data_IF_196837042607
#
_entry.id   IF_196837042607
#
_cell.length_a   1.000
_cell.length_b   1.000
_cell.length_c   1.000
_cell.angle_alpha   90.00
_cell.angle_beta   90.00
_cell.angle_gamma   90.00
#
_symmetry.space_group_name_H-M   'P 1'
#
loop_
_entity.id
_entity.type
_entity.pdbx_description
1 polymer ?
#
# COMPACT_ATOMS: atom_id res chain seq x y z
N UNK A 1 -18.81 -1.24 -23.46
CA UNK A 1 -17.91 -0.75 -22.45
C UNK A 1 -16.86 -1.41 -22.75
N UNK A 2 -15.61 -0.76 -22.75
CA UNK A 2 -14.26 -1.81 -23.40
C UNK A 2 -14.04 -2.40 -22.64
N UNK A 3 -13.20 -3.62 -23.23
CA UNK A 3 -13.11 -4.80 -22.76
C UNK A 3 -11.54 -4.82 -21.70
N UNK A 4 -10.91 -3.51 -21.87
CA UNK A 4 -9.85 -3.46 -21.54
C UNK A 4 -10.28 -3.17 -20.03
N UNK A 5 -11.42 -1.65 -19.84
CA UNK A 5 -11.86 -0.93 -18.83
C UNK A 5 -12.34 -2.26 -18.07
N UNK A 6 -13.03 -3.50 -18.27
CA UNK A 6 -13.55 -4.37 -17.63
C UNK A 6 -12.71 -5.57 -16.95
N UNK A 7 -11.13 -5.22 -17.37
CA UNK A 7 -10.61 -5.59 -16.67
C UNK A 7 -10.04 -5.16 -15.49
N UNK A 8 -10.37 -3.89 -14.98
CA UNK A 8 -10.41 -2.77 -13.81
C UNK A 8 -11.18 -3.88 -12.83
N UNK A 9 -12.39 -4.07 -13.47
CA UNK A 9 -13.66 -5.11 -12.30
C UNK A 9 -13.38 -6.09 -12.17
N UNK A 10 -12.89 -6.96 -12.92
CA UNK A 10 -12.37 -8.18 -13.10
C UNK A 10 -11.52 -8.38 -11.61
N UNK A 11 -10.10 -7.63 -11.92
CA UNK A 11 -9.18 -7.61 -11.05
C UNK A 11 -8.94 -6.85 -9.93
N UNK A 12 -10.05 -6.66 -9.28
CA UNK A 12 -9.28 -6.30 -7.75
C UNK A 12 -8.88 -7.09 -6.77
N UNK A 13 -8.32 -6.29 -5.86
CA UNK A 13 -7.26 -7.00 -5.06
C UNK A 13 -7.41 -7.52 -3.79
N UNK A 14 -8.86 -7.86 -3.72
CA UNK A 14 -9.53 -9.11 -2.29
C UNK A 14 -9.07 -10.48 -2.49
N UNK A 15 -7.83 -11.12 -3.38
CA UNK A 15 -7.37 -12.60 -3.50
C UNK A 15 -7.38 -13.38 -2.51
N UNK A 16 -7.80 -14.40 -2.80
CA UNK A 16 -8.15 -15.26 -2.25
C UNK A 16 -7.61 -16.72 -2.13
N UNK A 17 -6.42 -17.24 -2.37
CA UNK A 17 -5.90 -18.31 -2.72
C UNK A 17 -6.30 -19.71 -2.19
N UNK A 18 -7.51 -20.08 -1.59
CA UNK A 18 -8.28 -21.28 -1.53
C UNK A 18 -7.30 -22.53 -0.95
N UNK A 19 -6.03 -21.91 -0.22
CA UNK A 19 -5.35 -23.00 0.50
C UNK A 19 -4.33 -23.59 -0.26
N UNK A 20 -4.21 -22.51 -1.36
CA UNK A 20 -3.03 -23.09 -2.32
C UNK A 20 -1.59 -22.73 -1.98
N UNK A 21 -0.50 -22.66 -2.27
CA UNK A 21 1.07 -21.97 -1.94
C UNK A 21 0.85 -20.73 -2.81
N UNK A 22 1.51 -20.05 -2.41
CA UNK A 22 1.42 -18.64 -2.72
C UNK A 22 1.79 -18.90 -4.52
N UNK A 23 2.78 -19.35 -4.72
CA UNK A 23 3.60 -20.08 -6.18
C UNK A 23 2.37 -20.32 -6.76
N UNK A 24 1.60 -21.63 -6.50
CA UNK A 24 1.06 -22.42 -7.45
C UNK A 24 -0.10 -21.75 -7.66
N UNK A 25 -0.91 -20.53 -6.76
CA UNK A 25 -2.16 -19.75 -6.44
C UNK A 25 -1.87 -18.66 -7.54
N UNK A 26 -0.74 -17.67 -7.41
CA UNK A 26 -0.36 -16.48 -8.73
C UNK A 26 0.18 -17.42 -10.02
N UNK A 27 0.80 -18.49 -9.80
CA UNK A 27 0.62 -19.32 -11.60
C UNK A 27 -0.31 -19.13 -12.08
N UNK A 28 -1.34 -19.75 -11.46
CA UNK A 28 -2.82 -20.17 -12.35
C UNK A 28 -3.40 -18.45 -12.43
N UNK A 29 -3.41 -17.77 -11.74
CA UNK A 29 -4.21 -16.68 -11.41
C UNK A 29 -3.31 -15.50 -12.99
N UNK A 30 -2.05 -15.15 -12.78
CA UNK A 30 -1.47 -14.56 -14.20
C UNK A 30 -1.85 -15.17 -15.02
N UNK A 31 -1.90 -16.46 -14.98
CA UNK A 31 -2.06 -17.27 -16.81
C UNK A 31 -3.64 -16.65 -17.22
N UNK A 32 -4.16 -16.75 -16.37
CA UNK A 32 -5.95 -16.19 -16.53
C UNK A 32 -5.66 -14.41 -16.89
N UNK A 33 -5.20 -13.54 -16.16
CA UNK A 33 -5.42 -12.06 -16.10
C UNK A 33 -4.81 -11.99 -17.52
N UNK A 34 -3.08 -13.21 -17.76
CA UNK A 34 -2.38 -12.39 -19.36
C UNK A 34 -3.13 -13.23 -20.80
N UNK A 35 -4.58 -13.90 -20.61
CA UNK A 35 -5.34 -14.42 -21.04
C UNK A 35 -6.14 -13.69 -21.23
N UNK A 36 -6.59 -13.40 -20.17
CA UNK A 36 -7.94 -12.06 -20.72
C UNK A 36 -7.56 -10.68 -20.80
N UNK A 37 -6.32 -10.30 -21.16
CA UNK A 37 -5.76 -8.98 -21.47
C UNK A 37 -5.21 -9.10 -22.91
N UNK A 38 -4.92 -10.23 -23.59
CA UNK A 38 -4.74 -10.71 -24.91
C UNK A 38 -5.82 -10.70 -25.36
N UNK A 39 -7.37 -11.24 -24.66
CA UNK A 39 -8.33 -11.21 -25.43
C UNK A 39 -9.10 -9.65 -25.36
N UNK A 40 -8.95 -9.05 -24.63
CA UNK A 40 -9.39 -7.75 -24.62
C UNK A 40 -8.58 -6.60 -25.78
N UNK A 41 -7.52 -6.46 -25.83
CA UNK A 41 -6.75 -5.70 -26.55
C UNK A 41 -7.21 -5.50 -28.01
N UNK A 42 -8.47 -6.33 -28.85
CA UNK A 42 -9.20 -5.99 -29.84
C UNK A 42 -9.77 -4.41 -30.39
N UNK A 43 -9.01 -3.88 -30.92
CA UNK A 43 -9.34 -2.34 -31.38
C UNK A 43 -11.14 -2.17 -31.17
N UNK A 44 -11.70 -2.77 -32.01
CA UNK A 44 -13.40 -2.62 -32.31
C UNK A 44 -14.05 -2.66 -30.75
N UNK A 45 -13.48 -4.21 -29.57
CA UNK A 45 -13.93 -3.53 -28.23
C UNK A 45 -13.35 -2.88 -27.01
N UNK A 46 -13.01 -1.95 -28.14
CA UNK A 46 -12.52 -0.67 -26.95
C UNK A 46 -12.57 0.73 -27.83
N UNK A 47 -13.85 1.30 -28.27
CA UNK A 47 -13.93 2.64 -28.55
C UNK A 47 -13.76 3.61 -28.16
N UNK A 48 -13.36 3.28 -26.93
CA UNK A 48 -13.62 5.06 -25.53
C UNK A 48 -11.60 4.92 -25.67
N UNK A 49 -11.24 4.26 -25.36
CA UNK A 49 -9.61 3.96 -25.20
C UNK A 49 -8.89 4.12 -26.17
N UNK A 50 -9.49 3.19 -27.51
CA UNK A 50 -8.83 3.78 -28.68
C UNK A 50 -7.55 2.64 -29.23
N UNK A 51 -7.62 2.55 -30.11
CA UNK A 51 -6.70 1.85 -30.93
C UNK A 51 -4.94 1.68 -30.61
N UNK A 52 -4.36 2.76 -29.71
CA UNK A 52 -3.16 3.55 -29.50
C UNK A 52 -2.78 2.39 -27.74
N UNK A 53 -3.88 2.82 -27.11
CA UNK A 53 -4.05 1.90 -25.55
C UNK A 53 -3.82 0.69 -26.07
N UNK A 54 -4.54 -0.16 -27.02
CA UNK A 54 -4.32 -1.90 -27.38
C UNK A 54 -3.47 -1.58 -28.05
N UNK A 55 -2.31 -0.91 -29.01
CA UNK A 55 -1.15 -0.90 -29.02
C UNK A 55 0.06 -0.85 -28.03
N UNK A 56 -0.07 -0.23 -27.32
CA UNK A 56 0.59 -0.22 -26.15
C UNK A 56 0.68 -1.38 -24.88
N UNK A 57 -0.62 -1.75 -25.06
CA UNK A 57 -0.38 -2.65 -24.14
C UNK A 57 -0.05 -4.48 -24.36
N UNK A 58 -0.57 -4.55 -26.05
CA UNK A 58 0.22 -5.20 -27.35
C UNK A 58 1.81 -5.57 -26.90
N UNK A 59 2.59 -4.27 -26.88
CA UNK A 59 4.06 -4.27 -27.07
C UNK A 59 4.10 -4.70 -25.78
N UNK A 60 3.32 -4.46 -24.03
CA UNK A 60 3.81 -4.79 -22.91
C UNK A 60 3.81 -6.23 -22.26
N UNK A 61 2.31 -7.37 -23.05
CA UNK A 61 2.03 -8.06 -22.94
C UNK A 61 3.36 -9.05 -22.49
N UNK A 62 4.52 -9.28 -23.49
CA UNK A 62 5.46 -10.02 -23.06
C UNK A 62 6.66 -9.59 -22.25
N UNK A 63 6.63 -8.53 -21.66
CA UNK A 63 7.38 -8.12 -20.17
C UNK A 63 6.40 -8.35 -19.29
N UNK A 64 4.82 -8.18 -18.96
CA UNK A 64 4.15 -8.45 -18.25
C UNK A 64 4.33 -10.34 -17.88
N UNK A 65 3.88 -10.91 -19.02
CA UNK A 65 4.32 -12.24 -19.06
C UNK A 65 5.79 -12.79 -18.40
N UNK A 66 6.74 -12.04 -18.55
CA UNK A 66 7.98 -12.26 -17.83
C UNK A 66 8.31 -11.71 -16.58
N UNK A 67 7.77 -10.48 -16.05
CA UNK A 67 7.64 -10.52 -15.06
C UNK A 67 6.72 -11.23 -13.82
N UNK A 68 5.50 -11.70 -14.80
CA UNK A 68 4.72 -12.79 -13.73
C UNK A 68 5.30 -14.12 -13.46
N UNK A 69 5.93 -14.74 -14.37
CA UNK A 69 7.13 -15.95 -14.68
C UNK A 69 8.20 -15.51 -13.08
N UNK A 70 8.62 -14.13 -13.00
CA UNK A 70 9.64 -14.11 -12.53
C UNK A 70 8.98 -14.18 -10.85
N UNK A 71 8.09 -13.42 -10.77
CA UNK A 71 7.09 -13.25 -9.45
C UNK A 71 6.90 -14.68 -9.04
N UNK A 72 6.34 -15.62 -9.79
CA UNK A 72 6.25 -16.88 -9.33
C UNK A 72 7.67 -17.78 -8.96
N UNK A 73 9.04 -17.44 -9.80
CA UNK A 73 9.97 -17.67 -9.27
C UNK A 73 10.28 -17.72 -7.49
N UNK A 74 9.87 -16.47 -7.60
CA UNK A 74 10.81 -15.80 -6.18
C UNK A 74 9.35 -16.52 -5.27
N UNK A 75 8.57 -17.15 -5.42
CA UNK A 75 7.86 -17.98 -4.23
C UNK A 75 8.69 -19.66 -4.02
N UNK A 76 8.70 -19.76 -5.71
CA UNK A 76 9.25 -21.36 -5.60
C UNK A 76 10.80 -21.03 -4.99
N UNK A 77 11.89 -20.53 -4.95
CA UNK A 77 12.81 -20.06 -4.38
C UNK A 77 12.70 -20.05 -2.94
N UNK A 78 11.38 -19.42 -2.60
CA UNK A 78 11.01 -19.10 -0.80
C UNK A 78 10.55 -20.21 -0.69
N UNK A 79 9.84 -20.98 -0.87
CA UNK A 79 9.28 -22.46 -0.48
C UNK A 79 10.20 -23.60 -0.61
N UNK A 80 11.45 -23.39 -1.45
CA UNK A 80 12.90 -24.16 -1.60
C UNK A 80 13.96 -23.89 -0.35
N UNK A 81 13.27 -22.85 0.60
CA UNK A 81 14.56 -22.11 1.78
C UNK A 81 15.51 -21.32 1.06
N UNK A 82 15.80 -21.08 -0.78
CA UNK A 82 16.75 -20.13 -0.55
C UNK A 82 15.93 -18.17 -1.21
N UNK A 83 16.06 -18.17 0.29
CA UNK A 83 15.70 -16.89 0.50
C UNK A 83 16.44 -15.62 -0.09
N UNK A 84 18.04 -15.74 -0.20
CA UNK A 84 18.56 -14.32 -0.44
C UNK A 84 18.36 -14.51 -2.10
N UNK A 85 18.25 -16.03 -3.00
CA UNK A 85 17.99 -16.04 -4.34
C UNK A 85 16.60 -15.42 -4.80
N UNK A 86 15.54 -15.87 -3.57
CA UNK A 86 13.84 -15.31 -4.14
C UNK A 86 14.46 -13.97 -3.97
N UNK A 87 15.05 -13.12 -2.87
CA UNK A 87 15.01 -12.12 -2.17
C UNK A 87 15.67 -11.13 -3.94
N UNK A 88 16.94 -11.45 -4.21
CA UNK A 88 17.70 -11.20 -5.40
C UNK A 88 16.66 -11.16 -6.90
N UNK A 89 16.22 -12.32 -6.58
CA UNK A 89 15.21 -12.00 -7.81
C UNK A 89 14.49 -11.51 -8.11
N UNK A 90 13.44 -11.06 -6.78
CA UNK A 90 12.78 -10.24 -6.52
C UNK A 90 12.95 -8.58 -7.19
N UNK A 91 14.11 -8.47 -6.60
CA UNK A 91 15.13 -7.05 -6.83
C UNK A 91 14.85 -6.60 -8.30
N UNK A 92 15.51 -7.72 -8.63
CA UNK A 92 15.56 -7.51 -10.65
C UNK A 92 14.04 -7.67 -11.08
N UNK A 93 13.04 -7.78 -11.03
CA UNK A 93 11.53 -8.12 -11.07
C UNK A 93 11.37 -6.11 -10.92
N UNK A 94 11.23 -6.01 -9.70
CA UNK A 94 11.07 -4.49 -9.34
C UNK A 94 11.94 -3.68 -10.02
N UNK A 95 12.82 -4.11 -10.19
CA UNK A 95 13.84 -2.60 -11.23
C UNK A 95 13.44 -2.46 -12.27
N UNK A 96 13.27 -3.87 -13.27
CA UNK A 96 13.17 -3.82 -14.49
C UNK A 96 10.98 -3.29 -14.58
N UNK A 97 10.56 -3.45 -13.67
CA UNK A 97 8.94 -3.04 -13.46
C UNK A 97 8.54 -1.48 -13.09
N UNK A 98 9.81 -0.79 -12.75
CA UNK A 98 9.95 0.51 -12.21
C UNK A 98 9.54 1.67 -13.40
N UNK A 99 9.75 1.80 -14.52
CA UNK A 99 9.20 2.60 -15.22
C UNK A 99 7.67 2.92 -15.19
N UNK A 100 6.84 1.34 -15.36
CA UNK A 100 5.67 1.07 -15.76
C UNK A 100 5.04 0.92 -14.31
N UNK A 101 5.88 1.04 -12.73
CA UNK A 101 4.71 1.06 -11.74
C UNK A 101 3.65 2.43 -11.78
N UNK A 102 3.01 1.90 -11.11
CA UNK A 102 2.03 3.21 -11.09
C UNK A 102 2.76 3.85 -9.50
N UNK A 103 2.58 5.09 -9.88
CA UNK A 103 3.58 5.93 -8.67
C UNK A 103 2.37 6.70 -8.45
N UNK A 104 2.59 7.59 -7.10
CA UNK A 104 1.93 8.67 -6.40
C UNK A 104 2.57 9.40 -5.84
N UNK A 105 2.08 10.70 -6.03
CA UNK A 105 3.03 12.14 -5.21
C UNK A 105 1.63 12.64 -4.05
N UNK A 106 2.22 12.26 -2.44
CA UNK A 106 1.65 12.79 -1.78
C UNK A 106 0.84 14.48 -1.69
N UNK A 107 -0.41 14.73 -1.79
CA UNK A 107 -1.04 15.71 -2.00
C UNK A 107 -1.72 16.10 -3.40
N UNK A 108 -1.17 15.12 -4.19
CA UNK A 108 -1.44 15.27 -5.57
C UNK A 108 -2.96 15.49 -6.40
N UNK A 109 -3.47 15.21 -5.56
CA UNK A 109 -5.19 15.31 -5.69
C UNK A 109 -6.13 16.19 -4.57
N UNK A 110 -5.69 15.80 -3.24
CA UNK A 110 -5.78 16.45 -2.25
C UNK A 110 -5.07 16.73 -1.41
N UNK A 111 -4.96 17.17 -0.26
CA UNK A 111 -4.05 17.18 1.01
C UNK A 111 -4.97 15.85 1.83
N UNK A 112 -4.21 15.18 1.95
CA UNK A 112 -4.93 13.80 2.73
C UNK A 112 -4.83 14.00 4.27
N UNK A 113 -5.56 13.49 5.31
CA UNK A 113 -4.47 13.27 7.13
C UNK A 113 -4.56 11.68 7.12
N UNK A 114 -4.05 11.64 7.91
CA UNK A 114 -2.92 10.31 8.13
C UNK A 114 -3.28 10.08 10.06
N UNK A 115 -3.32 8.87 10.37
CA UNK A 115 -3.96 8.40 11.74
C UNK A 115 -2.67 7.18 12.08
N UNK A 116 -2.62 7.02 13.14
CA UNK A 116 -2.21 5.60 13.75
C UNK A 116 -2.48 6.15 15.36
N UNK A 117 -2.58 4.65 15.32
CA UNK A 117 -2.92 3.92 16.58
C UNK A 117 -2.16 2.63 17.34
N UNK A 118 -2.21 3.17 18.49
CA UNK A 118 -1.83 2.31 19.63
C UNK A 118 -1.96 1.51 20.38
N UNK A 119 -2.88 -0.18 20.56
CA UNK A 119 -3.86 -0.46 21.48
C UNK A 119 -3.11 -0.75 23.08
N UNK A 120 -4.10 -0.12 24.03
CA UNK A 120 -3.66 0.12 25.16
C UNK A 120 -4.04 -1.72 25.72
N UNK A 121 -2.73 -2.34 25.78
CA UNK A 121 -3.21 -3.80 26.92
C UNK A 121 -2.73 -3.63 28.07
N UNK A 122 -3.69 -4.79 29.00
CA UNK A 122 -3.07 -4.96 30.67
C UNK A 122 -1.83 -4.97 30.12
N UNK A 123 -1.31 -4.94 31.68
CA UNK A 123 0.37 -4.55 31.79
C UNK A 123 1.02 -3.94 30.93
N UNK A 124 0.75 -2.96 29.78
CA UNK A 124 1.03 -2.42 29.26
C UNK A 124 0.84 -0.86 29.38
N UNK A 125 2.18 -0.11 30.11
CA UNK A 125 1.86 1.37 29.76
C UNK A 125 2.98 2.28 29.22
N UNK A 126 2.84 3.35 28.64
CA UNK A 126 3.71 4.35 27.84
C UNK A 126 2.85 5.55 27.86
N UNK A 127 3.61 6.31 28.30
CA UNK A 127 3.37 8.30 28.56
C UNK A 127 2.59 8.43 27.84
N UNK A 128 1.59 9.30 27.34
CA UNK A 128 0.82 9.68 26.34
C UNK A 128 1.45 10.93 25.48
N UNK A 129 2.32 10.35 24.64
CA UNK A 129 3.22 11.31 24.42
C UNK A 129 3.47 11.16 22.46
N UNK A 130 3.82 12.20 22.11
CA UNK A 130 3.85 12.24 20.40
C UNK A 130 4.60 11.02 20.00
N UNK A 131 5.58 11.15 20.30
CA UNK A 131 6.76 10.20 20.33
C UNK A 131 6.29 8.77 20.31
N UNK A 132 5.67 8.39 21.47
CA UNK A 132 5.35 7.25 21.84
C UNK A 132 3.99 6.61 20.18
N UNK A 133 3.40 7.34 19.82
CA UNK A 133 2.97 6.88 18.62
C UNK A 133 3.66 6.99 17.09
N UNK A 134 4.91 7.86 17.10
CA UNK A 134 5.66 7.50 15.98
C UNK A 134 6.16 6.02 15.82
N UNK A 135 7.15 5.91 14.57
CA UNK A 135 7.63 4.59 14.42
C UNK A 135 7.64 4.09 15.51
N UNK A 136 8.83 2.79 15.65
CA UNK A 136 9.18 2.28 17.07
C UNK A 136 10.68 2.76 16.78
N UNK A 137 11.26 2.96 18.15
CA UNK A 137 12.83 3.40 18.07
C UNK A 137 14.00 2.32 17.90
N UNK A 138 14.82 2.62 17.12
CA UNK A 138 15.78 1.49 16.07
C UNK A 138 16.40 0.68 17.68
N UNK A 139 16.53 1.28 19.28
CA UNK A 139 17.05 0.57 20.17
C UNK A 139 16.22 0.00 21.12
N UNK A 140 14.79 -0.30 20.48
CA UNK A 140 14.25 -1.38 20.79
C UNK A 140 12.81 -2.06 19.54
N UNK A 141 14.08 -2.32 18.52
CA UNK A 141 13.50 -2.95 17.63
C UNK A 141 12.90 -4.14 17.84
N UNK A 142 13.56 -5.19 19.15
CA UNK A 142 12.68 -6.44 19.07
C UNK A 142 11.02 -6.26 19.36
N UNK A 143 10.59 -5.37 19.19
CA UNK A 143 9.12 -5.25 19.58
C UNK A 143 8.77 -4.90 17.84
N UNK A 144 9.04 -4.43 17.05
CA UNK A 144 8.61 -5.09 16.01
C UNK A 144 8.14 -6.02 15.06
N UNK A 145 7.24 -6.12 14.83
CA UNK A 145 6.42 -7.79 14.73
C UNK A 145 6.30 -7.72 12.88
N UNK A 146 6.25 -8.55 12.45
CA UNK A 146 6.17 -9.00 11.03
C UNK A 146 4.87 -8.26 10.11
N UNK A 147 5.04 -7.51 10.08
CA UNK A 147 3.68 -7.18 9.30
C UNK A 147 3.75 -7.18 7.70
N UNK A 148 2.36 -7.08 6.57
CA UNK A 148 2.47 -7.34 4.99
C UNK A 148 3.82 -6.41 4.51
N UNK A 149 4.08 -4.99 4.94
CA UNK A 149 4.94 -4.53 4.20
C UNK A 149 6.03 -3.94 5.51
N UNK A 150 6.84 -5.17 5.85
CA UNK A 150 8.14 -4.89 7.12
C UNK A 150 8.97 -5.94 6.60
N UNK A 151 10.26 -5.37 7.66
CA UNK A 151 11.14 -5.88 7.47
C UNK A 151 11.40 -6.90 9.30
N UNK A 152 11.98 -7.98 9.31
CA UNK A 152 12.44 -8.18 10.96
C UNK A 152 13.65 -6.87 11.22
N UNK A 153 12.94 -6.80 12.57
CA UNK A 153 13.50 -5.73 13.26
C UNK A 153 13.97 -4.22 12.84
N UNK A 154 13.50 -4.23 11.66
CA UNK A 154 13.49 -2.59 11.16
C UNK A 154 12.28 -1.94 11.13
N UNK A 155 12.44 -0.36 11.60
CA UNK A 155 11.66 0.09 12.23
C UNK A 155 10.74 0.67 10.89
N UNK A 156 9.40 0.74 10.52
CA UNK A 156 8.59 1.80 9.76
C UNK A 156 7.76 2.63 9.74
N UNK A 157 6.99 3.65 10.02
CA UNK A 157 5.64 4.56 10.36
C UNK A 157 4.94 4.13 9.05
N UNK A 158 4.06 3.07 10.14
CA UNK A 158 2.78 3.02 9.05
C UNK A 158 1.65 3.89 9.67
N UNK A 159 0.57 4.56 8.29
CA UNK A 159 -0.31 5.72 8.77
C UNK A 159 -1.33 4.71 8.16
N UNK A 160 -3.03 5.36 8.27
CA UNK A 160 -3.76 5.01 7.69
C UNK A 160 -4.67 6.33 7.89
N UNK A 161 -5.22 6.48 6.53
CA UNK A 161 -5.98 7.90 5.96
C UNK A 161 -7.57 7.86 6.70
N UNK A 162 -7.60 7.16 7.16
CA UNK A 162 -9.29 7.04 8.20
C UNK A 162 -8.69 6.94 9.33
N UNK A 163 -9.00 7.10 10.66
CA UNK A 163 -8.98 6.50 11.91
C UNK A 163 -9.66 5.31 12.41
N UNK A 164 -10.80 5.01 11.77
CA UNK A 164 -11.36 3.80 11.67
C UNK A 164 -10.85 2.79 11.19
N UNK A 165 -10.51 3.12 9.91
CA UNK A 165 -9.52 2.10 9.36
C UNK A 165 -8.33 2.03 10.02
N UNK A 166 -7.56 2.62 11.02
CA UNK A 166 -6.01 2.55 11.68
C UNK A 166 -6.60 1.24 12.84
N UNK A 167 -7.94 1.81 13.46
CA UNK A 167 -8.43 1.12 14.57
C UNK A 167 -8.71 -0.46 13.85
N UNK A 168 -9.22 -0.73 12.24
CA UNK A 168 -9.42 -1.78 11.79
C UNK A 168 -8.38 -2.84 11.78
N UNK A 169 -7.16 -2.04 11.23
CA UNK A 169 -6.14 -2.79 11.28
C UNK A 169 -5.32 -3.17 12.67
N UNK A 170 -5.48 -2.58 13.35
CA UNK A 170 -4.80 -2.80 14.78
C UNK A 170 -6.12 -3.63 15.55
N UNK A 171 -6.62 -4.48 14.67
CA UNK A 171 -7.67 -5.28 15.54
C UNK A 171 -8.75 -4.75 15.84
N UNK A 172 -9.26 -3.85 15.97
CA UNK A 172 -10.69 -2.96 16.94
C UNK A 172 -10.13 -3.36 18.36
N UNK A 173 -9.28 -2.91 18.73
CA UNK A 173 -8.63 -2.71 20.28
C UNK A 173 -9.88 -2.00 21.09
N UNK A 174 -10.52 -2.39 22.12
CA UNK A 174 -11.25 -1.56 22.65
C UNK A 174 -10.70 -0.12 23.38
N UNK A 175 -9.26 -0.28 23.90
CA UNK A 175 -8.77 0.83 24.36
C UNK A 175 -7.31 1.45 23.94
N UNK A 176 -7.21 2.32 23.41
CA UNK A 176 -6.30 2.62 22.45
C UNK A 176 -5.88 4.10 22.43
N UNK A 177 -4.85 4.39 22.35
CA UNK A 177 -4.34 5.86 22.08
C UNK A 177 -3.97 6.12 20.48
N UNK A 178 -4.48 7.47 20.21
CA UNK A 178 -4.68 7.82 18.54
C UNK A 178 -4.05 9.18 18.50
N UNK A 179 -3.22 9.52 17.13
CA UNK A 179 -3.00 10.55 16.84
C UNK A 179 -3.18 10.37 15.60
N UNK A 180 -3.20 11.77 15.37
CA UNK A 180 -3.25 12.69 13.72
C UNK A 180 -1.84 12.77 13.07
N UNK A 181 -1.75 12.85 11.77
CA UNK A 181 -0.33 13.20 11.24
C UNK A 181 -0.56 13.62 10.13
N UNK A 182 0.03 14.70 9.66
CA UNK A 182 0.41 14.99 8.48
C UNK A 182 1.90 14.91 8.02
N UNK A 183 2.12 14.79 7.04
CA UNK A 183 3.01 14.31 5.85
C UNK A 183 3.49 15.65 4.97
N UNK A 184 4.80 15.88 4.22
CA UNK A 184 4.90 16.86 3.33
C UNK A 184 3.75 16.85 1.82
N UNK A 185 3.04 17.23 1.64
CA UNK A 185 1.91 17.56 0.71
C UNK A 185 2.05 18.45 -0.55
N UNK A 186 2.75 19.35 -0.75
CA UNK A 186 2.75 20.88 -1.34
C UNK A 186 3.60 20.28 -2.30
N UNK A 187 3.99 21.42 -3.57
CA UNK A 187 3.91 21.37 -4.93
C UNK A 187 5.67 21.10 -4.93
N UNK A 188 6.32 22.01 -4.16
CA UNK A 188 7.52 21.80 -3.79
C UNK A 188 8.31 21.05 -2.69
N UNK A 189 7.02 20.25 -1.91
CA UNK A 189 7.51 19.41 -0.94
C UNK A 189 6.57 18.18 -0.70
N UNK A 190 6.72 16.86 -0.88
CA UNK A 190 6.48 15.95 -1.40
C UNK A 190 6.56 14.45 -1.28
N UNK A 191 6.03 13.41 -0.43
CA UNK A 191 6.42 12.41 -0.74
C UNK A 191 6.44 11.45 -2.16
N UNK A 192 6.71 10.87 -2.21
CA UNK A 192 6.69 9.18 -3.42
C UNK A 192 6.70 7.81 -2.78
N UNK A 193 5.37 7.64 -3.86
CA UNK A 193 5.21 5.99 -3.16
C UNK A 193 4.98 5.39 -4.88
N UNK A 194 5.19 3.97 -4.42
CA UNK A 194 4.82 2.67 -5.14
C UNK A 194 3.00 2.94 -4.76
N UNK A 195 2.29 3.09 -5.97
CA UNK A 195 1.00 3.10 -5.26
C UNK A 195 -0.08 1.82 -5.97
N UNK A 196 -0.72 0.75 -4.84
CA UNK A 196 -1.03 0.04 -4.54
C UNK A 196 -3.00 0.26 -4.12
N UNK A 197 -2.95 1.16 -4.04
CA UNK A 197 -4.43 1.64 -3.08
C UNK A 197 -5.44 1.99 -3.92
N UNK A 198 -5.28 2.26 -4.97
CA UNK A 198 -6.26 2.62 -5.74
C UNK A 198 -7.41 1.66 -6.44
N UNK A 199 -8.57 2.74 -5.91
CA UNK A 199 -9.80 1.05 -6.00
C UNK A 199 -9.88 1.01 -7.43
N UNK A 200 -9.97 -0.36 -8.11
CA UNK A 200 -10.17 -0.36 -9.73
C UNK A 200 -11.69 0.00 -10.32
N UNK A 201 -12.69 -0.46 -9.01
CA UNK A 201 -13.65 -0.01 -10.02
C UNK A 201 -13.97 1.21 -9.82
N UNK A 202 -14.14 1.92 -8.66
CA UNK A 202 -14.11 3.02 -9.12
C UNK A 202 -13.26 3.68 -10.00
N UNK A 203 -11.73 3.82 -10.40
CA UNK A 203 -11.08 3.95 -10.96
C UNK A 203 -11.83 3.76 -12.68
N UNK A 204 -12.27 2.42 -13.22
CA UNK A 204 -13.11 2.02 -14.12
C UNK A 204 -13.92 3.05 -14.59
N UNK A 205 -14.89 3.80 -13.76
CA UNK A 205 -15.73 5.17 -14.42
C UNK A 205 -14.91 6.02 -14.10
N UNK A 206 -13.77 6.28 -13.65
CA UNK A 206 -13.25 7.71 -13.50
C UNK A 206 -12.21 7.84 -15.12
N UNK A 207 -11.55 6.94 -15.83
CA UNK A 207 -11.25 6.88 -17.05
C UNK A 207 -12.09 7.27 -17.87
N UNK A 208 -13.73 6.76 -17.67
CA UNK A 208 -14.94 6.90 -18.28
C UNK A 208 -15.11 8.31 -18.70
N UNK A 209 -15.16 9.27 -17.42
CA UNK A 209 -15.45 10.32 -17.37
C UNK A 209 -13.96 11.48 -17.81
N UNK A 210 -12.73 10.96 -17.81
CA UNK A 210 -11.44 11.41 -17.99
C UNK A 210 -11.23 11.45 -19.53
N UNK A 211 -11.54 10.12 -20.21
CA UNK A 211 -11.66 10.38 -21.60
C UNK A 211 -13.12 11.29 -22.53
N UNK A 212 -13.50 11.54 -21.57
CA UNK A 212 -14.83 12.99 -22.02
C UNK A 212 -14.23 14.26 -21.50
N UNK A 213 -13.37 14.58 -20.63
CA UNK A 213 -13.05 15.83 -20.38
C UNK A 213 -11.63 15.95 -20.48
N UNK A 214 -11.03 14.84 -20.45
CA UNK A 214 -9.13 15.61 -20.48
C UNK A 214 -8.42 15.86 -21.78
N UNK A 215 -8.00 16.86 -21.40
CA UNK A 215 -7.22 17.37 -23.12
C UNK A 215 -6.11 16.92 -23.18
N UNK A 216 -5.04 16.15 -22.26
CA UNK A 216 -4.17 15.26 -22.70
C UNK A 216 -4.74 13.53 -22.28
N UNK A 217 -5.06 13.48 -23.66
CA UNK A 217 -5.09 11.89 -24.37
C UNK A 217 -3.90 10.91 -23.92
N UNK A 218 -3.14 11.41 -24.11
CA UNK A 218 -1.59 10.48 -24.31
C UNK A 218 -1.09 10.27 -23.12
N UNK A 219 -1.33 11.12 -22.33
CA UNK A 219 -0.90 10.59 -20.15
C UNK A 219 -1.58 10.12 -19.80
N UNK A 220 -3.24 9.83 -20.33
CA UNK A 220 -4.04 9.27 -19.95
C UNK A 220 -3.87 7.72 -20.11
N UNK A 221 -4.05 7.64 -21.47
CA UNK A 221 -3.99 6.11 -21.55
C UNK A 221 -2.32 5.44 -21.92
N UNK A 222 -1.36 6.24 -21.32
CA UNK A 222 -0.24 5.81 -20.59
C UNK A 222 -0.05 5.53 -18.96
N UNK A 223 -1.24 6.23 -18.45
CA UNK A 223 -1.25 6.26 -16.96
C UNK A 223 -2.77 4.64 -16.76
N UNK A 224 -3.60 4.36 -17.78
CA UNK A 224 -4.10 3.42 -18.11
C UNK A 224 -3.49 1.95 -18.22
N UNK A 225 -1.90 2.24 -19.21
CA UNK A 225 -1.25 0.98 -19.66
C UNK A 225 -0.28 0.84 -18.19
N UNK A 226 -0.57 1.82 -17.25
CA UNK A 226 0.67 1.49 -16.50
C UNK A 226 -0.37 0.21 -15.30
N UNK A 227 -1.60 0.78 -15.26
CA UNK A 227 -2.29 -0.54 -14.45
C UNK A 227 -2.34 -1.72 -14.48
N UNK A 228 -2.67 -2.24 -15.84
CA UNK A 228 -2.27 -3.54 -16.84
C UNK A 228 -0.92 -3.73 -16.20
N UNK A 229 0.21 -2.86 -16.82
CA UNK A 229 1.42 -3.33 -17.01
C UNK A 229 1.94 -3.73 -14.86
N UNK A 230 1.09 -2.75 -14.28
CA UNK A 230 1.63 -3.29 -12.51
C UNK A 230 0.63 -4.05 -11.88
N UNK A 231 -0.36 -4.82 -12.83
CA UNK A 231 -1.16 -5.99 -11.62
C UNK A 231 -0.47 -6.97 -11.69
N UNK A 232 0.25 -7.91 -12.06
CA UNK A 232 0.90 -8.69 -11.49
C UNK A 232 1.53 -8.35 -10.10
N UNK A 233 2.55 -7.44 -9.47
CA UNK A 233 3.29 -7.05 -8.52
C UNK A 233 1.91 -6.75 -7.85
N UNK A 234 1.11 -6.08 -7.97
CA UNK A 234 -0.29 -5.70 -7.32
C UNK A 234 -0.78 -6.94 -6.79
N UNK A 235 -1.21 -8.16 -7.61
CA UNK A 235 -1.93 -9.05 -6.95
C UNK A 235 -0.76 -9.78 -6.04
N UNK A 236 0.58 -10.02 -6.24
CA UNK A 236 1.29 -11.17 -5.54
C UNK A 236 1.40 -9.82 -4.04
N UNK A 237 1.13 -8.81 -3.44
CA UNK A 237 1.34 -7.87 -2.56
C UNK A 237 -0.51 -7.77 -1.99
N UNK A 238 -1.21 -8.48 -2.69
CA UNK A 238 -2.52 -8.58 -2.08
C UNK A 238 -3.63 -9.39 -1.83
N UNK A 239 -2.70 -10.57 -1.78
CA UNK A 239 -3.23 -11.93 -1.30
C UNK A 239 -3.97 -11.52 -0.23
N UNK A 240 -4.75 -12.06 0.46
CA UNK A 240 -5.50 -12.06 1.83
C UNK A 240 -4.72 -13.21 2.54
N UNK A 241 -4.28 -13.28 3.96
CA UNK A 241 -3.69 -13.85 4.92
C UNK A 241 -4.62 -14.89 5.22
N UNK A 242 -4.23 -16.10 4.43
CA UNK A 242 -5.59 -17.06 4.73
C UNK A 242 -5.32 -18.04 6.24
N UNK A 243 -3.97 -17.86 7.10
CA UNK A 243 -4.42 -17.84 8.43
C UNK A 243 -3.48 -16.97 9.39
N UNK A 244 -4.41 -16.05 9.64
CA UNK A 244 -4.12 -14.62 10.25
C UNK A 244 -3.37 -14.46 12.03
N UNK A 245 -3.49 -15.67 12.69
CA UNK A 245 -3.41 -16.51 13.62
C UNK A 245 -1.69 -16.67 13.76
N UNK A 246 -1.55 -17.28 12.20
CA UNK A 246 0.26 -17.79 12.15
C UNK A 246 1.73 -16.71 12.53
N UNK A 247 2.31 -17.75 12.30
CA UNK A 247 3.73 -16.86 12.91
C UNK A 247 4.37 -16.56 11.65
N UNK A 248 4.15 -17.25 10.23
CA UNK A 248 4.68 -16.91 8.97
C UNK A 248 3.27 -16.57 8.02
N UNK A 249 3.95 -16.02 7.12
CA UNK A 249 2.56 -15.79 5.96
C UNK A 249 3.24 -15.72 4.64
N UNK A 250 2.64 -16.43 4.00
CA UNK A 250 3.39 -16.57 2.63
C UNK A 250 2.89 -15.31 1.79
N UNK A 251 1.71 -14.72 2.06
CA UNK A 251 1.18 -13.52 1.21
C UNK A 251 2.12 -12.17 1.81
N UNK A 252 3.13 -12.18 2.36
CA UNK A 252 3.85 -11.36 3.12
C UNK A 252 5.49 -11.17 2.02
N UNK A 253 5.88 -12.39 2.06
CA UNK A 253 6.98 -12.47 0.55
C UNK A 253 7.22 -11.98 -0.25
N UNK A 254 6.61 -11.48 -1.03
CA UNK A 254 6.89 -10.43 -1.98
C UNK A 254 6.46 -9.07 -1.35
N UNK A 255 6.09 -8.53 -0.72
CA UNK A 255 5.60 -7.10 -0.25
C UNK A 255 6.60 -6.60 1.03
N UNK A 256 7.23 -7.36 1.66
CA UNK A 256 8.23 -7.39 2.51
C UNK A 256 9.61 -7.44 1.20
N UNK A 257 10.14 -8.12 0.22
CA UNK A 257 11.09 -7.72 -0.49
C UNK A 257 10.72 -6.34 -1.39
N UNK A 258 9.77 -6.26 -1.49
CA UNK A 258 9.57 -4.65 -2.14
C UNK A 258 9.57 -3.67 -0.72
N UNK A 259 9.33 -3.51 0.06
CA UNK A 259 9.88 -2.55 0.95
C UNK A 259 11.10 -2.65 1.46
N UNK A 260 11.78 -4.15 1.22
CA UNK A 260 13.58 -4.20 1.21
C UNK A 260 14.18 -2.94 0.06
N UNK A 261 13.59 -3.46 -1.19
CA UNK A 261 13.99 -2.36 -2.22
C UNK A 261 13.57 -1.03 -2.26
N UNK A 262 12.26 -0.73 -1.90
CA UNK A 262 12.21 0.35 -1.79
C UNK A 262 13.21 1.19 -0.53
N UNK A 263 13.51 0.52 0.41
CA UNK A 263 14.37 1.36 1.66
C UNK A 263 15.79 1.48 0.85
N UNK A 264 16.57 0.92 -0.37
CA UNK A 264 17.49 0.71 -0.68
C UNK A 264 17.65 1.58 -2.45
N UNK A 265 16.52 2.33 -2.49
CA UNK A 265 15.91 2.56 -3.52
C UNK A 265 16.02 4.82 -2.89
N UNK A 266 16.55 5.52 -3.22
CA UNK A 266 16.52 6.54 -3.54
C UNK A 266 15.35 7.76 -3.57
N UNK A 267 14.45 6.99 -4.73
CA UNK A 267 13.44 7.90 -5.23
C UNK A 267 12.17 7.25 -4.61
N UNK A 268 11.56 5.94 -3.71
CA UNK A 268 10.94 6.03 -3.28
C UNK A 268 11.06 6.21 -1.96
N UNK A 269 9.89 6.84 -0.77
CA UNK A 269 9.95 6.90 0.31
C UNK A 269 9.12 6.38 1.18
N UNK A 270 8.43 5.18 0.23
CA UNK A 270 7.71 4.19 1.12
C UNK A 270 6.14 3.35 -0.12
N UNK A 271 5.48 2.93 0.35
CA UNK A 271 4.13 2.51 -0.24
C UNK A 271 2.86 2.93 0.34
N UNK A 272 2.10 2.87 -1.17
CA UNK A 272 0.79 3.63 -0.23
C UNK A 272 -0.29 2.31 -0.83
N UNK A 273 -0.91 1.70 -0.58
CA UNK A 273 -2.05 0.47 -0.35
C UNK A 273 -3.11 0.49 0.26
N UNK A 274 -3.77 -0.52 -0.51
CA UNK A 274 -5.02 -0.25 0.25
C UNK A 274 -5.08 -1.82 1.49
N UNK A 275 -6.12 -1.43 2.22
CA UNK A 275 -6.23 -2.92 3.16
C UNK A 275 -6.55 -4.14 2.41
N UNK A 276 -5.61 -5.27 2.69
CA UNK A 276 -6.36 -6.47 1.97
C UNK A 276 -6.62 -7.28 3.42
N UNK A 277 -7.68 -6.92 3.96
CA UNK A 277 -8.79 -7.38 5.00
C UNK A 277 -10.05 -8.66 4.44
N UNK A 278 -10.09 -9.68 5.10
CA UNK A 278 -11.44 -9.74 5.03
C UNK A 278 -12.77 -9.22 5.15
N UNK A 279 -13.07 -8.10 6.09
CA UNK A 279 -13.86 -7.39 6.69
C UNK A 279 -14.15 -6.17 5.71
N UNK A 280 -15.58 -6.96 5.49
CA UNK A 280 -16.56 -6.66 3.85
C UNK A 280 -16.87 -4.96 4.59
N UNK A 281 -17.03 -4.40 5.65
CA UNK A 281 -16.63 -3.08 6.20
C UNK A 281 -15.34 -2.43 5.64
N UNK A 282 -14.46 -2.67 5.32
CA UNK A 282 -13.04 -2.71 5.62
C UNK A 282 -13.03 -2.54 4.00
N UNK A 283 -13.58 -3.15 3.10
CA UNK A 283 -13.39 -3.53 1.68
C UNK A 283 -14.16 -2.23 1.41
N UNK A 284 -15.57 -1.42 1.98
CA UNK A 284 -15.88 -0.65 1.21
C UNK A 284 -15.70 0.41 2.56
N UNK A 285 -14.74 0.87 2.68
CA UNK A 285 -14.07 1.93 3.13
C UNK A 285 -13.50 2.33 2.29
N UNK A 286 -13.40 3.74 1.73
CA UNK A 286 -12.05 4.43 0.88
C UNK A 286 -11.04 4.87 1.60
N UNK A 287 -10.71 4.12 2.31
CA UNK A 287 -9.17 4.61 3.07
C UNK A 287 -8.66 3.55 2.20
N UNK A 288 -6.87 4.22 2.80
CA UNK A 288 -5.63 3.71 2.50
C UNK A 288 -4.80 3.39 3.35
N UNK A 289 -3.76 2.86 3.38
CA UNK A 289 -2.45 3.03 4.18
C UNK A 289 -1.46 3.29 3.54
N UNK A 290 -0.56 3.82 4.25
CA UNK A 290 1.34 4.47 3.68
C UNK A 290 1.66 3.31 4.80
N UNK A 291 3.06 2.85 4.28
CA UNK A 291 4.04 2.55 4.86
C UNK A 291 5.19 3.49 4.96
N UNK A 292 6.17 4.50 5.21
CA UNK A 292 7.17 5.38 5.54
C UNK A 292 8.70 4.19 5.80
N UNK A 293 9.87 4.25 5.08
CA UNK A 293 10.68 3.74 5.01
C UNK A 293 11.27 4.45 5.92
N UNK A 294 12.42 3.75 7.20
CA UNK A 294 13.14 4.90 8.06
C UNK A 294 14.86 4.27 7.65
N UNK A 295 15.36 5.38 7.46
CA UNK A 295 16.68 5.49 7.08
C UNK A 295 18.03 5.87 7.74
N UNK A 296 17.89 6.34 8.28
CA UNK A 296 19.13 7.29 8.87
C UNK A 296 18.51 7.31 10.54
N UNK A 297 18.97 6.27 11.76
CA UNK A 297 18.35 7.26 13.13
C UNK A 297 19.12 8.02 13.56
N UNK A 298 18.46 9.03 14.36
CA UNK A 298 18.78 10.22 15.44
C UNK A 298 19.47 9.13 16.54
N UNK A 299 19.93 10.15 17.81
CA UNK A 299 20.50 9.65 19.18
C UNK A 299 19.30 9.04 19.61
N UNK A 300 18.03 9.62 19.80
CA UNK A 300 16.66 8.65 20.07
C UNK A 300 16.32 7.67 19.39
N UNK A 301 16.97 7.34 18.11
CA UNK A 301 16.36 5.58 17.44
C UNK A 301 15.18 6.35 16.31
N UNK A 302 14.70 7.69 16.23
CA UNK A 302 14.11 8.19 15.46
C UNK A 302 14.27 8.09 13.51
N UNK A 303 13.87 8.27 12.79
CA UNK A 303 14.18 8.61 11.54
C UNK A 303 14.46 9.75 11.63
N UNK A 304 15.89 10.24 11.38
CA UNK A 304 15.85 12.27 11.02
C UNK A 304 15.04 12.55 10.15
N UNK A 305 14.85 11.91 8.78
CA UNK A 305 13.69 12.54 7.60
C UNK A 305 12.50 12.34 8.09
N UNK A 306 11.99 11.17 8.82
CA UNK A 306 10.71 11.27 8.96
C UNK A 306 10.79 12.25 10.21
N UNK A 307 10.82 12.42 11.12
CA UNK A 307 11.53 13.10 12.54
C UNK A 307 11.31 14.65 11.87
N UNK A 308 11.78 15.24 10.92
CA UNK A 308 12.10 16.41 10.81
C UNK A 308 10.75 17.12 9.41
N UNK A 309 9.86 16.01 9.19
CA UNK A 309 9.26 16.18 8.03
C UNK A 309 7.81 15.76 8.02
N UNK A 310 7.52 14.99 9.51
CA UNK A 310 6.25 14.69 9.71
C UNK A 310 5.41 15.61 10.99
N UNK A 311 4.10 15.65 10.85
CA UNK A 311 3.60 16.20 12.50
C UNK A 311 2.69 15.61 12.84
N UNK A 312 2.74 15.84 14.04
CA UNK A 312 1.56 14.70 15.00
C UNK A 312 1.13 15.83 15.98
N UNK A 313 -0.32 15.01 15.59
CA UNK A 313 -1.42 16.14 16.79
C UNK A 313 -0.96 15.42 18.26
N UNK A 314 -1.41 16.41 18.94
CA UNK A 314 -1.90 15.75 20.53
C UNK A 314 -2.24 14.34 20.69
N UNK A 315 -1.87 13.13 21.41
CA UNK A 315 -2.18 12.59 21.12
C UNK A 315 -3.62 12.15 22.23
N UNK A 316 -4.80 11.37 21.89
CA UNK A 316 -5.60 10.92 22.99
C UNK A 316 -6.18 9.74 22.68
N UNK A 317 -6.78 9.08 24.03
CA UNK A 317 -7.15 8.10 24.17
C UNK A 317 -8.47 7.76 24.25
N UNK A 318 -8.66 6.76 22.99
CA UNK A 318 -10.65 6.66 23.21
C UNK A 318 -10.70 5.24 23.68
N UNK A 319 -12.14 4.80 24.61
CA UNK A 319 -12.15 3.49 24.79
C UNK A 319 -13.35 3.58 24.22
N UNK A 320 -13.76 2.52 23.65
CA UNK A 320 -14.75 2.08 22.92
C UNK A 320 -16.01 1.93 23.92
N UNK A 321 -15.95 1.25 24.83
CA UNK A 321 -16.84 0.45 25.61
C UNK A 321 -17.65 1.74 26.33
N UNK A 322 -16.99 3.01 26.61
CA UNK A 322 -16.81 4.10 27.27
C UNK A 322 -17.66 5.77 26.16
N UNK A 323 -17.47 5.47 25.40
CA UNK A 323 -17.31 6.40 24.23
C UNK A 323 -18.37 7.30 24.30
N UNK A 324 -18.10 8.71 24.76
CA UNK A 324 -19.20 9.56 24.34
C UNK A 324 -18.74 10.64 23.26
N UNK A 325 -19.36 10.90 22.04
CA UNK A 325 -19.19 11.74 21.23
C UNK A 325 -18.96 13.42 21.96
N UNK A 326 -17.69 14.10 22.44
CA UNK A 326 -17.30 14.61 23.09
C UNK A 326 -16.63 15.97 21.30
N UNK A 327 -16.86 17.49 21.57
CA UNK A 327 -15.93 18.17 21.13
C UNK A 327 -14.10 17.70 21.20
N UNK A 328 -14.18 17.11 22.25
CA UNK A 328 -12.68 17.41 22.82
C UNK A 328 -11.97 15.53 21.57
N UNK A 329 -13.73 14.38 21.39
CA UNK A 329 -13.04 13.69 20.59
C UNK A 329 -13.28 14.23 19.14
N UNK A 330 -13.70 15.17 18.62
CA UNK A 330 -13.86 16.08 17.29
C UNK A 330 -12.65 16.20 17.44
N UNK A 331 -11.91 17.20 18.01
CA UNK A 331 -10.88 17.89 18.24
C UNK A 331 -9.69 16.81 17.64
N UNK A 332 -9.84 15.63 18.66
CA UNK A 332 -9.01 14.54 18.08
C UNK A 332 -8.91 14.04 16.92
N UNK A 333 -10.02 13.66 15.95
CA UNK A 333 -10.05 12.74 14.94
C UNK A 333 -9.69 14.44 14.09
N UNK A 334 -10.41 15.56 14.65
CA UNK A 334 -10.16 16.83 13.13
C UNK A 334 -8.93 17.23 13.08
N UNK A 335 -8.14 16.96 14.24
CA UNK A 335 -6.65 17.52 14.46
C UNK A 335 -6.76 19.03 14.97
N UNK A 336 -6.99 20.37 15.41
CA UNK A 336 -7.19 21.36 15.84
C UNK A 336 -5.39 21.46 16.18
N UNK A 337 -4.76 20.77 17.13
CA UNK A 337 -3.67 20.43 17.26
C UNK A 337 -2.35 19.88 16.23
N UNK A 338 -1.90 20.65 15.11
CA UNK A 338 -1.11 19.69 14.51
C UNK A 338 -0.08 20.76 14.59
N UNK A 339 1.13 19.94 15.09
CA UNK A 339 2.36 21.29 15.03
C UNK A 339 3.19 20.69 14.81
N UNK A 340 4.16 22.26 14.12
CA UNK A 340 5.54 21.87 12.84
C UNK A 340 6.69 20.87 13.94
N UNK A 341 6.59 20.56 14.84
CA UNK A 341 7.40 19.68 15.63
C UNK A 341 7.08 18.51 16.21
N UNK A 342 7.27 17.42 15.20
CA UNK A 342 5.98 16.10 15.92
C UNK A 342 6.32 15.94 17.06
N UNK A 343 6.87 16.12 18.19
CA UNK A 343 7.59 16.05 19.59
C UNK A 343 7.10 16.63 20.26
N UNK A 344 6.93 18.10 20.65
CA UNK A 344 6.98 18.79 20.95
C UNK A 344 5.34 19.90 21.28
#
# INVERSE_FOLDING_TARGET
MDKLLELLEKYRCHLNRDKQSMGNFLEAHYRIYIDDVKKAIRVEDNPLLGCEVCAMIEQQIPIVEENADKLVNVFRLFEQGRIVESANKSFEVFSSMKPQMVQRYSGIFRKETYYRIRPITSGVSFPLERRELFHIPYNINYLVGPERYSLPGHPCLYLASQAELAWYECKRPEKFAISKFSIPQDEDYYLKFIDFSEKLLPLKYNFISWFHNETDKVNLQKYFVKYICTYPLRAACSVIVEQPSGKFHEEYIVSQFLLQWVLIDEYFDGVHYESCSESEEVKCLGGHNIVLVTKSFDCDGFDSKLRACTKIGEPGIIDTTSIVCTSKIEDLLMGKDIKDDPFF
#
